data_IF_026972247199
#
_entry.id   IF_026972247199
#
_cell.length_a   1.000
_cell.length_b   1.000
_cell.length_c   1.000
_cell.angle_alpha   90.00
_cell.angle_beta   90.00
_cell.angle_gamma   90.00
#
_symmetry.space_group_name_H-M   'P 1'
#
loop_
_entity.id
_entity.type
_entity.pdbx_description
1 polymer ?
#
# COMPACT_ATOMS: atom_id res chain seq x y z
N UNK A 1 -38.27 10.85 31.71
CA UNK A 1 -37.42 10.41 31.04
C UNK A 1 -35.75 9.83 30.84
N UNK A 2 -35.67 9.17 31.62
CA UNK A 2 -33.89 9.22 32.05
C UNK A 2 -32.77 8.32 30.74
N UNK A 3 -31.74 8.98 30.61
CA UNK A 3 -30.89 8.92 29.54
C UNK A 3 -30.10 7.40 29.90
N UNK A 4 -29.98 6.75 28.61
CA UNK A 4 -29.57 5.40 28.08
C UNK A 4 -27.93 4.91 28.71
N UNK A 5 -27.49 5.97 29.03
CA UNK A 5 -25.93 6.03 29.62
C UNK A 5 -26.04 5.32 31.57
N UNK A 6 -26.76 5.58 31.49
CA UNK A 6 -27.19 4.78 33.10
C UNK A 6 -27.07 3.24 33.43
N UNK A 7 -27.19 2.35 32.24
CA UNK A 7 -27.37 0.78 32.09
C UNK A 7 -25.96 0.38 31.76
N UNK A 8 -25.42 1.12 31.47
CA UNK A 8 -23.97 0.10 30.96
C UNK A 8 -23.42 0.45 32.22
N UNK A 9 -23.32 0.69 33.10
CA UNK A 9 -22.15 0.53 34.73
C UNK A 9 -23.56 -0.87 35.60
N UNK A 10 -24.62 -0.92 35.55
CA UNK A 10 -24.96 -2.47 35.73
C UNK A 10 -25.06 -3.33 35.09
N UNK A 11 -24.71 -3.50 34.07
CA UNK A 11 -23.97 -4.57 33.47
C UNK A 11 -22.82 -4.89 33.36
N UNK A 12 -21.43 -4.74 33.52
CA UNK A 12 -20.51 -4.62 34.58
C UNK A 12 -20.49 -5.22 35.75
N UNK A 13 -21.61 -5.02 36.37
CA UNK A 13 -21.67 -5.79 37.57
C UNK A 13 -22.61 -7.10 38.05
N UNK A 14 -23.15 -7.66 36.87
CA UNK A 14 -23.68 -8.86 37.26
C UNK A 14 -22.98 -9.98 36.55
N UNK A 15 -21.59 -10.43 36.67
CA UNK A 15 -21.51 -11.76 36.34
C UNK A 15 -19.92 -12.75 37.14
N UNK A 16 -19.82 -13.46 37.96
CA UNK A 16 -17.85 -13.57 38.44
C UNK A 16 -17.30 -13.62 37.38
N UNK A 17 -16.23 -12.81 37.22
CA UNK A 17 -15.00 -13.60 36.31
C UNK A 17 -14.87 -15.02 36.58
N UNK A 18 -15.36 -15.36 35.70
CA UNK A 18 -15.26 -17.14 35.59
C UNK A 18 -12.93 -16.96 35.41
N UNK A 19 -12.66 -17.71 36.52
CA UNK A 19 -11.14 -17.63 36.49
C UNK A 19 -10.78 -17.22 35.39
N UNK A 20 -9.06 -16.48 35.95
CA UNK A 20 -7.96 -15.65 35.02
C UNK A 20 -7.67 -16.87 33.99
N UNK A 21 -7.36 -16.42 32.59
CA UNK A 21 -7.41 -17.16 31.91
C UNK A 21 -6.01 -17.65 31.68
N UNK A 22 -4.85 -17.32 32.83
CA UNK A 22 -4.05 -17.90 33.50
C UNK A 22 -3.91 -18.31 33.90
N UNK A 23 -4.17 -20.57 33.64
CA UNK A 23 -3.93 -20.87 34.33
C UNK A 23 -2.35 -20.90 35.11
N UNK A 24 -1.88 -22.31 36.17
CA UNK A 24 -0.57 -22.59 37.05
C UNK A 24 -0.26 -23.08 35.35
N UNK A 25 -0.34 -23.73 34.64
CA UNK A 25 0.42 -24.37 33.85
C UNK A 25 0.50 -23.80 32.75
N UNK A 26 -0.14 -22.46 32.45
CA UNK A 26 0.45 -21.43 31.36
C UNK A 26 1.66 -20.97 32.05
N UNK A 27 1.58 -20.51 33.60
CA UNK A 27 3.03 -19.98 33.69
C UNK A 27 4.31 -20.61 34.37
N UNK A 28 3.94 -22.46 34.09
CA UNK A 28 4.94 -23.16 33.82
C UNK A 28 5.41 -23.25 32.62
N UNK A 29 4.57 -23.26 32.01
CA UNK A 29 4.82 -23.27 30.38
C UNK A 29 5.63 -21.86 29.82
N UNK A 30 5.45 -20.99 30.22
CA UNK A 30 5.89 -19.78 30.04
C UNK A 30 7.71 -19.55 30.92
N UNK A 31 7.65 -19.93 32.50
CA UNK A 31 9.00 -20.00 33.00
C UNK A 31 9.87 -21.41 32.32
N UNK A 32 9.20 -22.06 31.68
CA UNK A 32 10.17 -23.47 30.93
C UNK A 32 10.29 -22.68 29.62
N UNK A 33 9.63 -22.12 29.00
CA UNK A 33 10.43 -21.59 27.66
C UNK A 33 11.31 -20.24 28.04
N UNK A 34 11.03 -19.75 29.44
CA UNK A 34 12.01 -18.47 29.37
C UNK A 34 13.46 -19.24 29.95
N UNK A 35 13.49 -20.45 30.88
CA UNK A 35 14.30 -21.23 31.17
C UNK A 35 15.14 -21.47 29.82
N UNK A 36 14.29 -22.20 29.12
CA UNK A 36 14.94 -22.72 28.00
C UNK A 36 16.11 -21.67 27.16
N UNK A 37 14.91 -20.75 26.87
CA UNK A 37 15.83 -19.54 26.13
C UNK A 37 17.30 -18.79 27.02
N UNK A 38 17.34 -18.99 28.43
CA UNK A 38 18.22 -18.59 29.27
C UNK A 38 19.51 -19.38 28.88
N UNK A 39 18.91 -21.02 29.03
CA UNK A 39 20.41 -22.13 28.87
C UNK A 39 20.85 -22.39 27.70
N UNK A 40 20.61 -21.28 26.76
CA UNK A 40 21.96 -20.81 25.44
C UNK A 40 22.12 -22.33 24.63
N UNK A 41 20.89 -23.09 24.94
CA UNK A 41 20.39 -24.15 24.37
C UNK A 41 20.06 -24.38 22.99
N UNK A 42 20.06 -23.22 22.55
CA UNK A 42 19.44 -22.60 20.70
C UNK A 42 20.42 -22.40 19.48
N UNK A 43 21.84 -23.09 19.92
CA UNK A 43 22.38 -23.74 18.77
C UNK A 43 23.28 -24.68 18.56
N UNK A 44 22.36 -25.65 18.23
CA UNK A 44 22.77 -26.62 17.33
C UNK A 44 21.93 -27.55 16.88
N UNK A 45 21.49 -27.48 15.17
CA UNK A 45 20.81 -28.61 14.69
C UNK A 45 20.62 -27.77 13.14
N UNK A 46 21.93 -28.07 12.77
CA UNK A 46 22.26 -28.14 11.24
C UNK A 46 23.55 -28.86 10.85
N UNK A 47 23.75 -29.69 10.58
CA UNK A 47 23.09 -31.00 9.36
C UNK A 47 23.83 -32.21 10.18
N UNK A 48 22.71 -33.35 9.53
CA UNK A 48 23.52 -34.65 9.76
C UNK A 48 22.34 -35.54 8.96
N UNK A 49 22.43 -35.28 7.43
CA UNK A 49 22.16 -36.08 6.90
C UNK A 49 23.17 -37.72 6.80
N UNK A 50 22.03 -38.79 6.80
CA UNK A 50 22.53 -40.11 6.51
C UNK A 50 23.94 -40.92 6.96
N UNK A 51 23.77 -41.62 7.99
CA UNK A 51 24.31 -42.95 8.01
C UNK A 51 23.62 -44.50 7.94
N UNK A 52 23.79 -45.05 6.65
CA UNK A 52 23.65 -46.54 6.50
C UNK A 52 24.50 -47.23 7.70
N UNK A 53 24.37 -48.67 7.66
CA UNK A 53 25.21 -49.44 8.51
C UNK A 53 26.32 -49.76 7.64
N UNK A 54 27.41 -50.20 8.42
CA UNK A 54 28.32 -50.90 8.01
C UNK A 54 28.70 -51.41 6.77
N UNK A 55 29.99 -51.89 6.10
CA UNK A 55 31.40 -51.35 6.61
C UNK A 55 32.54 -51.61 5.76
N UNK A 56 33.40 -50.74 5.31
CA UNK A 56 35.15 -51.56 5.06
C UNK A 56 36.26 -50.49 5.26
N UNK A 57 36.65 -50.68 6.29
CA UNK A 57 38.33 -51.02 6.22
C UNK A 57 39.52 -49.73 5.83
N UNK A 58 39.82 -49.35 6.49
CA UNK A 58 41.51 -48.94 6.66
C UNK A 58 42.53 -47.80 6.17
N UNK A 59 43.12 -47.25 7.46
CA UNK A 59 44.52 -46.73 6.93
C UNK A 59 44.78 -45.05 7.02
N UNK A 60 45.08 -44.57 7.96
CA UNK A 60 46.90 -43.76 7.88
C UNK A 60 46.36 -42.60 6.56
N UNK A 61 46.80 -41.28 7.38
CA UNK A 61 48.22 -41.00 7.60
C UNK A 61 47.90 -39.11 7.60
N UNK A 62 48.58 -38.49 8.91
CA UNK A 62 49.82 -37.61 8.84
C UNK A 62 49.54 -36.51 8.47
N UNK A 63 49.49 -35.54 9.18
CA UNK A 63 50.69 -34.12 9.20
C UNK A 63 50.35 -32.68 8.48
N UNK A 64 51.03 -31.81 9.68
CA UNK A 64 51.54 -30.37 9.36
C UNK A 64 50.49 -29.18 8.80
N UNK A 65 51.02 -28.43 9.32
CA UNK A 65 51.41 -27.51 10.03
C UNK A 65 51.34 -25.64 9.75
N UNK A 66 51.43 -25.15 10.38
CA UNK A 66 52.05 -23.65 10.44
C UNK A 66 50.89 -22.52 9.60
N UNK A 67 50.59 -21.65 10.74
CA UNK A 67 50.56 -20.23 10.98
C UNK A 67 50.93 -19.20 9.34
N UNK A 68 50.17 -18.13 9.32
CA UNK A 68 50.40 -16.64 9.65
C UNK A 68 49.37 -15.98 9.44
N UNK A 69 49.43 -14.70 10.11
CA UNK A 69 48.49 -13.23 10.42
C UNK A 69 48.92 -12.81 9.24
N UNK A 70 47.24 -12.02 9.02
CA UNK A 70 47.55 -10.52 8.26
C UNK A 70 45.59 -10.52 8.19
N UNK A 71 45.82 -9.44 9.19
CA UNK A 71 44.27 -8.35 9.22
C UNK A 71 44.17 -7.80 7.79
N UNK A 72 42.89 -7.96 7.31
CA UNK A 72 42.31 -7.03 6.46
C UNK A 72 40.53 -6.93 6.61
N UNK A 73 40.51 -5.42 7.24
CA UNK A 73 39.02 -4.63 6.99
C UNK A 73 38.14 -5.39 6.02
N UNK A 74 37.16 -6.02 6.35
CA UNK A 74 35.97 -6.23 5.46
C UNK A 74 34.52 -6.03 6.13
N UNK A 75 33.80 -4.97 5.74
CA UNK A 75 32.47 -4.81 5.81
C UNK A 75 31.32 -5.82 6.83
N UNK A 76 31.46 -4.56 7.68
CA UNK A 76 29.66 -4.86 8.54
C UNK A 76 28.83 -4.63 7.44
N UNK A 77 28.24 -5.57 6.91
CA UNK A 77 26.72 -5.22 5.77
C UNK A 77 25.56 -4.88 7.18
N UNK A 78 24.78 -4.00 6.27
CA UNK A 78 23.46 -3.10 7.11
C UNK A 78 22.98 -4.50 7.05
N UNK A 79 22.90 -4.01 8.51
CA UNK A 79 21.56 -5.07 9.03
C UNK A 79 20.24 -5.08 8.24
N UNK A 80 19.83 -5.74 7.51
CA UNK A 80 18.39 -5.50 7.33
C UNK A 80 17.48 -5.19 8.15
N UNK A 81 16.78 -3.95 7.90
CA UNK A 81 15.39 -3.63 8.94
C UNK A 81 14.13 -4.31 8.59
N UNK A 82 14.43 -4.79 10.14
CA UNK A 82 13.17 -6.10 10.49
C UNK A 82 11.90 -5.71 9.71
N UNK A 83 11.60 -6.67 8.76
CA UNK A 83 10.29 -7.06 8.73
C UNK A 83 9.89 -7.20 10.12
N UNK A 84 8.85 -6.20 10.20
CA UNK A 84 7.82 -6.60 11.48
C UNK A 84 6.91 -7.71 11.34
N UNK A 85 7.73 -8.95 11.28
CA UNK A 85 6.74 -10.53 11.49
C UNK A 85 5.67 -9.91 12.74
N UNK A 86 4.48 -9.75 12.10
CA UNK A 86 3.84 -10.19 13.50
C UNK A 86 3.50 -11.67 13.94
N UNK A 87 5.02 -12.16 14.83
CA UNK A 87 4.13 -13.68 15.30
C UNK A 87 3.08 -14.06 16.04
N UNK A 88 1.96 -14.18 14.99
CA UNK A 88 0.62 -14.51 15.90
C UNK A 88 0.85 -16.30 15.44
N UNK A 89 1.25 -17.11 15.98
CA UNK A 89 1.20 -18.30 16.19
C UNK A 89 0.70 -19.24 14.82
N UNK A 90 1.73 -19.18 13.59
CA UNK A 90 1.90 -20.18 12.54
C UNK A 90 0.60 -20.88 12.34
N UNK A 91 -0.54 -20.41 11.90
CA UNK A 91 -1.82 -20.71 11.15
C UNK A 91 -2.18 -19.89 10.48
N UNK A 92 -2.68 -19.92 8.83
CA UNK A 92 -3.46 -19.21 8.42
C UNK A 92 -4.64 -19.00 9.28
N UNK A 93 -5.00 -17.62 10.26
CA UNK A 93 -6.20 -17.71 10.85
C UNK A 93 -7.11 -17.27 9.56
N UNK A 94 -8.44 -17.71 9.52
CA UNK A 94 -9.59 -17.24 8.81
C UNK A 94 -9.90 -16.07 9.48
N UNK A 95 -10.21 -15.46 8.84
CA UNK A 95 -10.35 -13.73 9.19
C UNK A 95 -11.66 -13.72 10.54
N UNK A 96 -10.83 -13.96 11.63
CA UNK A 96 -11.43 -13.85 12.83
C UNK A 96 -12.19 -11.82 13.04
N UNK A 97 -12.87 -11.55 11.82
CA UNK A 97 -13.79 -10.88 12.74
C UNK A 97 -14.38 -10.65 13.81
N UNK A 98 -14.57 -9.61 14.73
CA UNK A 98 -15.17 -9.82 15.74
C UNK A 98 -16.48 -10.04 15.37
N UNK A 99 -17.05 -11.71 16.08
CA UNK A 99 -18.23 -11.89 15.82
C UNK A 99 -19.36 -10.77 16.66
N UNK A 100 -19.42 -9.70 15.95
CA UNK A 100 -20.47 -8.56 15.93
C UNK A 100 -21.79 -9.00 15.01
N UNK A 101 -21.70 -10.03 13.80
CA UNK A 101 -22.63 -10.02 13.39
C UNK A 101 -22.77 -11.84 13.33
N UNK A 102 -24.50 -12.00 13.75
CA UNK A 102 -24.94 -13.40 13.60
C UNK A 102 -24.97 -14.28 12.11
N UNK A 103 -25.16 -14.69 11.74
CA UNK A 103 -25.10 -15.71 10.23
C UNK A 103 -26.54 -15.02 10.39
N UNK A 104 -26.78 -13.74 10.00
CA UNK A 104 -28.22 -13.32 10.04
C UNK A 104 -28.91 -13.72 8.32
N UNK A 105 -29.77 -14.39 8.20
CA UNK A 105 -30.25 -14.96 6.89
C UNK A 105 -30.44 -13.48 5.93
N UNK A 106 -29.80 -14.39 4.76
CA UNK A 106 -29.40 -12.88 3.57
C UNK A 106 -30.36 -12.15 3.70
N UNK A 107 -30.38 -11.12 3.16
CA UNK A 107 -31.33 -10.10 3.04
C UNK A 107 -31.97 -10.04 1.53
N UNK A 108 -32.66 -10.34 0.55
CA UNK A 108 -33.10 -10.32 -0.68
C UNK A 108 -34.19 -9.41 -0.28
N UNK A 109 -34.30 -8.91 -1.31
CA UNK A 109 -35.88 -8.41 -2.35
C UNK A 109 -36.52 -9.70 -2.85
N UNK A 110 -37.71 -9.27 -2.84
CA UNK A 110 -38.72 -10.48 -3.59
C UNK A 110 -38.63 -10.40 -5.03
N UNK A 111 -37.41 -10.82 -5.42
CA UNK A 111 -36.94 -11.02 -6.93
C UNK A 111 -37.27 -12.31 -7.25
N UNK A 112 -37.74 -12.93 -8.55
CA UNK A 112 -38.22 -14.18 -8.89
C UNK A 112 -36.92 -15.12 -8.70
N UNK A 113 -35.69 -14.60 -9.33
CA UNK A 113 -34.25 -15.00 -9.54
C UNK A 113 -34.00 -15.96 -7.83
N UNK A 114 -34.28 -15.08 -7.07
CA UNK A 114 -34.17 -15.67 -5.75
C UNK A 114 -34.09 -17.46 -5.41
N UNK A 115 -35.36 -18.00 -6.14
CA UNK A 115 -34.98 -19.17 -6.16
C UNK A 115 -34.28 -20.18 -6.69
N UNK A 116 -33.00 -19.07 -7.67
CA UNK A 116 -32.47 -19.79 -8.85
C UNK A 116 -30.93 -20.49 -7.21
N UNK A 117 -31.08 -19.20 -6.20
CA UNK A 117 -30.36 -20.30 -4.94
C UNK A 117 -30.28 -21.43 -4.07
N UNK A 118 -29.91 -22.20 -3.84
CA UNK A 118 -29.93 -23.18 -3.41
C UNK A 118 -29.58 -22.90 -1.82
N UNK A 119 -29.75 -23.42 -0.60
CA UNK A 119 -29.33 -23.00 0.40
C UNK A 119 -27.75 -22.86 0.91
N UNK A 120 -26.88 -23.92 0.07
CA UNK A 120 -25.53 -24.04 0.06
C UNK A 120 -24.99 -22.65 -0.66
N UNK A 121 -25.48 -21.78 -1.73
CA UNK A 121 -25.01 -20.76 -2.42
C UNK A 121 -25.78 -19.41 -1.52
N UNK A 122 -26.37 -19.94 -1.14
CA UNK A 122 -27.19 -18.37 -0.14
C UNK A 122 -25.65 -18.63 1.19
N UNK A 123 -26.12 -19.75 1.56
CA UNK A 123 -24.80 -19.66 2.57
C UNK A 123 -23.22 -19.15 2.22
N UNK A 124 -22.73 -19.52 1.17
CA UNK A 124 -21.35 -18.92 0.85
C UNK A 124 -21.81 -17.77 0.44
N UNK A 125 -23.21 -16.99 -0.43
CA UNK A 125 -22.91 -15.77 -0.47
C UNK A 125 -22.92 -15.05 1.29
N UNK A 126 -23.65 -15.00 1.96
CA UNK A 126 -23.74 -14.72 3.11
C UNK A 126 -22.32 -14.12 3.70
N UNK A 127 -21.87 -15.61 4.17
CA UNK A 127 -20.36 -15.83 4.63
C UNK A 127 -19.66 -14.80 3.36
N UNK A 128 -19.75 -15.28 2.36
CA UNK A 128 -18.62 -14.09 1.80
C UNK A 128 -18.56 -12.77 1.93
N UNK A 129 -20.03 -11.94 2.39
CA UNK A 129 -19.88 -10.41 1.66
C UNK A 129 -19.22 -10.08 3.81
N UNK A 130 -20.26 -11.03 4.95
CA UNK A 130 -19.37 -10.99 6.00
C UNK A 130 -18.08 -10.95 6.39
N UNK A 131 -17.83 -12.04 5.64
CA UNK A 131 -16.03 -12.31 6.37
C UNK A 131 -14.96 -11.59 5.25
N UNK A 132 -15.41 -11.02 4.39
CA UNK A 132 -14.58 -10.15 3.34
C UNK A 132 -15.45 -8.90 3.16
N UNK A 133 -16.10 -8.73 2.93
CA UNK A 133 -16.64 -7.18 2.61
C UNK A 133 -16.98 -6.67 4.47
N UNK A 134 -17.50 -7.23 5.40
CA UNK A 134 -17.16 -6.68 7.04
C UNK A 134 -18.89 -6.71 6.93
N UNK A 135 -19.64 -7.24 5.96
CA UNK A 135 -21.15 -6.19 5.88
C UNK A 135 -22.07 -7.01 4.82
N UNK A 136 -23.27 -7.92 5.30
CA UNK A 136 -24.07 -8.46 3.71
C UNK A 136 -24.72 -7.35 3.66
N UNK A 137 -24.75 -6.93 2.13
CA UNK A 137 -25.48 -6.70 1.46
C UNK A 137 -26.74 -7.01 0.95
N UNK A 138 -27.97 -6.21 0.92
CA UNK A 138 -29.09 -6.61 -0.08
C UNK A 138 -28.61 -6.85 -1.23
N UNK A 139 -29.46 -8.26 -1.59
CA UNK A 139 -29.40 -8.83 -2.72
C UNK A 139 -30.37 -8.33 -3.60
N UNK A 140 -30.26 -7.71 -5.01
CA UNK A 140 -31.33 -6.96 -5.75
C UNK A 140 -31.17 -7.94 -7.09
N UNK A 141 -30.55 -8.74 -7.46
CA UNK A 141 -30.58 -9.58 -8.35
C UNK A 141 -29.82 -10.69 -8.22
N UNK A 142 -30.81 -11.80 -9.15
CA UNK A 142 -30.20 -13.48 -9.26
C UNK A 142 -30.31 -13.89 -10.22
N UNK A 143 -29.26 -14.19 -11.26
CA UNK A 143 -29.35 -14.60 -12.66
C UNK A 143 -28.81 -15.93 -12.96
N UNK A 144 -29.04 -16.50 -13.84
CA UNK A 144 -28.77 -18.02 -14.26
C UNK A 144 -28.02 -17.85 -15.54
N UNK A 145 -26.49 -18.24 -15.40
CA UNK A 145 -25.85 -17.91 -16.77
C UNK A 145 -25.58 -19.14 -17.11
N UNK A 146 -26.62 -20.16 -18.08
CA UNK A 146 -26.23 -21.90 -17.85
C UNK A 146 -25.46 -22.01 -19.11
N UNK A 147 -25.17 -20.65 -20.45
CA UNK A 147 -24.05 -21.25 -21.36
C UNK A 147 -22.75 -21.28 -20.50
N UNK A 148 -22.38 -20.60 -19.30
CA UNK A 148 -20.97 -20.81 -18.49
C UNK A 148 -21.19 -21.71 -17.42
N UNK A 149 -22.38 -21.99 -16.64
CA UNK A 149 -22.60 -23.42 -15.60
C UNK A 149 -22.70 -22.04 -14.84
N UNK A 150 -22.38 -20.64 -14.32
CA UNK A 150 -22.55 -20.19 -13.63
C UNK A 150 -24.03 -19.45 -13.04
N UNK A 151 -23.96 -19.22 -11.84
CA UNK A 151 -25.12 -18.51 -10.87
C UNK A 151 -24.83 -17.10 -10.40
N UNK A 152 -25.14 -15.89 -10.96
CA UNK A 152 -24.85 -14.44 -10.80
C UNK A 152 -25.84 -14.03 -9.68
N UNK A 153 -24.87 -13.21 -8.60
CA UNK A 153 -25.77 -12.93 -7.71
C UNK A 153 -24.97 -11.27 -7.34
N UNK A 154 -26.02 -10.38 -7.49
CA UNK A 154 -25.55 -8.84 -7.63
C UNK A 154 -26.26 -8.36 -6.02
N UNK A 155 -25.42 -7.20 -5.19
CA UNK A 155 -26.27 -6.39 -3.70
C UNK A 155 -25.47 -5.42 -4.65
N UNK A 156 -26.44 -4.08 -4.44
CA UNK A 156 -25.63 -3.09 -4.73
C UNK A 156 -25.47 -3.04 -6.41
N UNK A 157 -25.27 -1.85 -6.91
CA UNK A 157 -24.77 -1.55 -8.12
C UNK A 157 -23.33 -1.16 -8.58
N UNK A 158 -22.29 -1.97 -9.26
CA UNK A 158 -20.60 -1.05 -9.75
C UNK A 158 -20.83 0.03 -9.90
N UNK A 159 -20.09 0.52 -8.59
CA UNK A 159 -19.88 2.11 -9.09
C UNK A 159 -20.13 2.70 -8.04
N UNK A 160 -21.49 1.74 -6.85
CA UNK A 160 -22.13 2.40 -5.82
C UNK A 160 -20.47 2.43 -4.65
N UNK A 161 -20.86 3.03 -3.40
CA UNK A 161 -20.32 3.23 -2.14
C UNK A 161 -20.36 1.52 -1.65
N UNK A 162 -20.76 0.91 -2.02
CA UNK A 162 -21.16 -0.71 -1.96
C UNK A 162 -22.06 -1.40 -2.29
N UNK A 163 -21.07 -2.43 -3.14
CA UNK A 163 -21.59 -3.49 -3.63
C UNK A 163 -21.16 -4.70 -3.60
N UNK A 164 -21.73 -6.13 -4.36
CA UNK A 164 -21.16 -6.83 -4.54
C UNK A 164 -21.23 -7.90 -5.58
N UNK A 165 -20.79 -8.19 -6.54
CA UNK A 165 -20.88 -9.49 -7.66
C UNK A 165 -20.30 -10.64 -6.80
N UNK A 166 -21.25 -11.12 -7.40
CA UNK A 166 -20.55 -12.89 -6.74
C UNK A 166 -21.04 -13.94 -7.72
N UNK A 167 -19.80 -14.62 -8.35
CA UNK A 167 -20.45 -15.61 -9.38
C UNK A 167 -20.18 -16.63 -8.95
N UNK A 168 -21.38 -17.48 -8.69
CA UNK A 168 -21.22 -19.37 -8.07
C UNK A 168 -20.98 -20.29 -9.34
N UNK A 169 -20.57 -21.52 -8.98
CA UNK A 169 -20.95 -22.58 -10.02
C UNK A 169 -22.07 -23.02 -9.70
N UNK A 170 -23.12 -22.81 -11.06
CA UNK A 170 -24.26 -23.69 -10.82
C UNK A 170 -24.46 -24.98 -9.88
N UNK A 171 -23.81 -25.83 -10.56
CA UNK A 171 -23.73 -27.37 -9.83
C UNK A 171 -23.61 -27.81 -8.76
N UNK A 172 -22.43 -26.84 -8.18
CA UNK A 172 -21.59 -27.05 -6.57
C UNK A 172 -21.66 -26.05 -5.74
N UNK A 173 -22.48 -24.70 -6.08
CA UNK A 173 -22.65 -23.54 -5.70
C UNK A 173 -20.98 -22.74 -5.03
N UNK A 174 -20.32 -23.23 -5.14
CA UNK A 174 -19.20 -23.16 -4.83
C UNK A 174 -18.47 -21.45 -5.50
N UNK A 175 -17.68 -20.89 -4.86
CA UNK A 175 -17.54 -19.23 -5.28
C UNK A 175 -16.33 -19.57 -6.68
N UNK A 176 -16.88 -18.38 -7.98
CA UNK A 176 -15.90 -18.99 -8.99
C UNK A 176 -15.57 -17.36 -9.11
N UNK A 177 -15.73 -16.35 -8.58
CA UNK A 177 -15.40 -15.00 -9.43
C UNK A 177 -16.81 -14.14 -8.29
N UNK A 178 -15.61 -13.17 -7.64
CA UNK A 178 -16.47 -12.14 -6.61
C UNK A 178 -15.51 -10.86 -6.94
N UNK A 179 -16.22 -9.75 -6.71
CA UNK A 179 -15.66 -8.11 -6.70
C UNK A 179 -16.70 -7.42 -6.13
N UNK A 180 -16.19 -7.07 -5.41
CA UNK A 180 -16.76 -6.04 -3.66
C UNK A 180 -16.13 -5.15 -3.43
N UNK A 181 -17.41 -3.70 -3.11
CA UNK A 181 -16.54 -2.53 -2.44
C UNK A 181 -17.44 -2.30 -1.57
N UNK A 182 -16.77 -1.44 -0.38
CA UNK A 182 -17.68 -0.75 0.79
C UNK A 182 -16.76 -0.02 1.04
N UNK A 183 -17.62 1.52 1.66
CA UNK A 183 -17.16 2.48 1.84
C UNK A 183 -17.58 2.63 3.00
N UNK A 184 -16.58 2.66 4.44
CA UNK A 184 -17.30 2.66 5.76
C UNK A 184 -16.84 4.10 6.32
N UNK A 185 -17.58 4.43 7.50
CA UNK A 185 -17.49 5.38 8.57
C UNK A 185 -16.50 4.78 9.08
N UNK A 186 -15.73 5.43 10.05
CA UNK A 186 -14.44 5.48 11.50
C UNK A 186 -15.24 4.61 12.07
N UNK A 187 -16.25 4.69 12.50
CA UNK A 187 -17.32 3.95 13.48
C UNK A 187 -17.52 2.56 13.27
N UNK A 188 -17.26 2.27 12.13
CA UNK A 188 -17.75 0.75 11.32
C UNK A 188 -16.25 0.00 11.36
N UNK A 189 -15.06 0.77 11.08
CA UNK A 189 -13.56 -0.06 11.38
C UNK A 189 -13.45 -0.92 12.16
N UNK A 190 -13.26 -2.13 11.69
CA UNK A 190 -12.47 -3.35 12.80
C UNK A 190 -11.91 -2.80 14.00
N UNK A 191 -11.81 -3.34 15.42
CA UNK A 191 -10.61 -2.75 16.27
C UNK A 191 -9.52 -3.40 16.07
N UNK A 192 -8.94 -4.18 15.50
CA UNK A 192 -8.23 -4.59 15.29
C UNK A 192 -7.03 -3.49 14.70
N UNK A 193 -7.94 -2.76 13.85
CA UNK A 193 -6.92 -2.21 12.69
C UNK A 193 -6.48 -0.92 13.61
N UNK A 194 -7.95 -0.34 14.44
CA UNK A 194 -7.89 0.91 15.27
C UNK A 194 -6.19 0.65 16.09
N UNK A 195 -6.08 -0.33 16.48
CA UNK A 195 -5.26 -0.85 17.64
C UNK A 195 -3.49 -0.69 16.90
N UNK A 196 -3.61 -1.15 15.46
CA UNK A 196 -2.25 -0.71 14.81
C UNK A 196 -1.83 0.40 14.42
N UNK A 197 -2.70 1.40 13.73
CA UNK A 197 -3.04 2.46 13.03
C UNK A 197 -1.67 3.50 14.12
N UNK A 198 -1.76 3.76 15.21
CA UNK A 198 -0.39 4.62 16.00
C UNK A 198 1.00 3.67 16.01
N UNK A 199 1.00 2.55 16.32
CA UNK A 199 2.25 1.72 16.07
C UNK A 199 3.13 2.15 14.40
N UNK A 200 1.85 2.06 13.77
CA UNK A 200 2.16 1.75 11.82
C UNK A 200 3.05 3.38 12.27
N UNK A 201 2.13 4.43 12.44
CA UNK A 201 2.19 5.80 11.85
C UNK A 201 3.47 6.33 12.81
N UNK A 202 3.65 5.54 13.95
CA UNK A 202 4.98 6.03 14.73
C UNK A 202 6.00 5.03 14.22
N UNK A 203 6.13 4.05 13.29
CA UNK A 203 7.15 3.08 12.64
C UNK A 203 7.75 4.32 11.12
N UNK A 204 7.03 4.74 10.82
CA UNK A 204 7.26 6.10 9.40
C UNK A 204 6.96 7.40 10.33
N UNK A 205 7.21 7.74 11.70
CA UNK A 205 7.70 8.96 12.28
C UNK A 205 6.98 9.74 11.86
N UNK A 206 5.65 9.38 11.47
CA UNK A 206 4.44 10.29 11.26
C UNK A 206 3.77 10.52 12.83
N UNK A 207 2.79 11.39 12.67
CA UNK A 207 1.82 11.96 14.13
C UNK A 207 0.89 10.47 14.23
N UNK A 208 1.28 9.74 15.51
CA UNK A 208 0.27 9.01 16.01
C UNK A 208 -1.10 8.91 16.35
N UNK A 209 -1.50 10.34 16.66
CA UNK A 209 -2.68 10.91 16.54
C UNK A 209 -3.51 10.93 15.77
N UNK A 210 -3.46 11.20 14.45
CA UNK A 210 -4.34 11.09 13.28
C UNK A 210 -5.12 10.35 13.72
N UNK A 211 -6.64 10.31 13.02
CA UNK A 211 -7.44 9.30 13.40
C UNK A 211 -8.55 9.12 12.25
N UNK A 212 -8.98 7.53 11.71
CA UNK A 212 -9.99 7.22 10.83
C UNK A 212 -10.36 8.55 11.08
N UNK A 213 -11.03 8.85 9.47
CA UNK A 213 -12.01 9.26 9.04
C UNK A 213 -13.05 8.51 8.34
N UNK A 214 -12.97 7.54 7.59
CA UNK A 214 -12.96 6.88 6.58
C UNK A 214 -12.51 5.25 6.44
N UNK A 215 -13.10 4.35 5.59
CA UNK A 215 -11.91 3.46 5.39
C UNK A 215 -12.74 2.92 3.90
N UNK A 216 -11.52 2.48 3.21
CA UNK A 216 -12.67 1.56 1.85
C UNK A 216 -12.26 0.38 1.88
N UNK A 217 -12.56 -0.78 1.53
CA UNK A 217 -12.58 -1.88 1.43
C UNK A 217 -12.93 -2.72 0.05
N UNK A 218 -12.02 -3.16 -0.97
CA UNK A 218 -12.04 -3.71 -2.20
C UNK A 218 -12.05 -5.37 -1.68
N UNK A 219 -13.03 -6.48 -2.25
CA UNK A 219 -12.55 -7.67 -2.51
C UNK A 219 -12.97 -8.04 -3.47
N UNK A 220 -11.68 -9.25 -4.27
CA UNK A 220 -11.77 -9.60 -5.52
C UNK A 220 -11.55 -10.76 -5.80
N UNK A 221 -12.01 -12.22 -6.70
CA UNK A 221 -11.24 -13.42 -6.79
C UNK A 221 -11.59 -13.33 -7.99
N UNK A 222 -10.33 -13.76 -8.51
CA UNK A 222 -10.66 -14.34 -9.94
C UNK A 222 -10.95 -16.07 -9.85
N UNK A 223 -11.25 -16.28 -11.39
CA UNK A 223 -11.52 -17.35 -11.66
C UNK A 223 -10.17 -18.49 -11.36
N UNK A 224 -10.01 -19.69 -10.90
CA UNK A 224 -9.14 -20.34 -9.99
C UNK A 224 -8.33 -20.29 -9.19
N UNK A 225 -8.78 -18.80 -8.58
CA UNK A 225 -8.31 -18.70 -7.13
C UNK A 225 -9.22 -19.48 -6.15
N UNK A 226 -8.34 -19.47 -4.93
CA UNK A 226 -9.31 -20.65 -3.74
C UNK A 226 -9.94 -20.02 -2.85
N UNK A 227 -9.23 -18.58 -2.67
CA UNK A 227 -10.02 -17.81 -1.91
C UNK A 227 -10.14 -16.45 -2.46
N UNK A 228 -11.01 -15.74 -1.78
CA UNK A 228 -10.97 -13.69 -2.26
C UNK A 228 -9.96 -13.25 -1.38
N UNK A 229 -8.85 -12.50 -1.94
CA UNK A 229 -8.13 -11.08 -1.79
C UNK A 229 -9.08 -9.83 -1.76
N UNK A 230 -8.93 -9.63 -0.14
CA UNK A 230 -9.44 -8.32 0.20
C UNK A 230 -8.18 -6.80 0.19
N UNK A 231 -8.21 -5.79 0.17
CA UNK A 231 -7.52 -4.86 0.36
C UNK A 231 -8.46 -3.52 1.18
N UNK A 232 -7.98 -3.48 2.44
CA UNK A 232 -8.39 -2.23 3.23
C UNK A 232 -7.68 -0.74 3.43
N UNK A 233 -8.25 0.11 2.80
CA UNK A 233 -7.36 1.14 3.02
C UNK A 233 -8.43 2.40 4.11
N UNK A 234 -7.31 2.91 4.95
CA UNK A 234 -7.94 3.49 5.78
C UNK A 234 -7.84 4.94 5.88
N UNK A 235 -8.69 6.07 5.58
CA UNK A 235 -7.77 7.44 5.93
C UNK A 235 -8.15 8.18 7.09
N UNK A 236 -7.08 8.96 7.56
CA UNK A 236 -6.61 9.46 8.60
C UNK A 236 -6.82 11.07 8.44
N UNK A 237 -6.94 11.50 9.51
CA UNK A 237 -6.65 12.71 9.76
C UNK A 237 -6.79 13.54 11.04
N UNK A 238 -6.09 14.50 11.26
CA UNK A 238 -6.26 15.25 12.42
C UNK A 238 -6.24 16.84 12.19
N UNK A 239 -6.27 17.87 13.11
CA UNK A 239 -5.66 19.30 12.76
C UNK A 239 -4.92 19.84 12.43
N UNK A 240 -3.87 19.04 12.27
CA UNK A 240 -2.78 19.26 11.61
C UNK A 240 -1.92 18.71 10.14
N UNK A 241 -2.85 17.37 10.09
CA UNK A 241 -1.82 16.67 8.70
C UNK A 241 -3.28 15.13 8.61
N UNK A 242 -2.75 14.93 7.76
CA UNK A 242 -3.66 14.04 6.88
C UNK A 242 -2.48 12.50 6.61
N UNK A 243 -2.98 11.13 6.37
CA UNK A 243 -2.41 10.18 6.12
C UNK A 243 -3.31 9.01 5.04
N UNK A 244 -2.32 8.04 5.23
CA UNK A 244 -3.64 6.52 4.78
C UNK A 244 -2.59 5.25 5.54
N UNK A 245 -3.48 4.29 5.60
CA UNK A 245 -2.83 2.88 5.55
C UNK A 245 -3.62 2.34 4.70
N UNK A 246 -2.77 1.01 4.17
CA UNK A 246 -3.64 0.16 3.30
C UNK A 246 -3.20 -1.41 3.99
N UNK A 247 -3.82 -2.34 4.07
CA UNK A 247 -3.91 -3.64 4.29
C UNK A 247 -4.04 -4.27 3.04
N UNK A 248 -3.11 -5.72 2.90
CA UNK A 248 -3.53 -6.72 2.09
C UNK A 248 -3.85 -7.85 2.83
N UNK A 249 -4.89 -8.16 3.06
CA UNK A 249 -5.29 -10.07 3.98
C UNK A 249 -4.47 -9.95 4.97
N UNK A 250 -4.92 -8.29 5.58
CA UNK A 250 -5.08 -7.90 7.11
C UNK A 250 -3.05 -7.78 7.51
N UNK A 251 -2.46 -7.49 6.76
CA UNK A 251 -0.78 -7.57 6.54
C UNK A 251 -0.89 -5.54 5.88
N UNK A 252 -0.44 -4.86 6.94
CA UNK A 252 0.39 -3.12 6.11
C UNK A 252 1.27 -3.77 5.22
N UNK A 253 0.54 -3.04 4.11
CA UNK A 253 1.50 -2.94 3.11
C UNK A 253 1.59 -1.59 2.54
N UNK A 254 1.05 -0.84 2.74
CA UNK A 254 1.49 0.92 2.41
C UNK A 254 0.94 1.33 4.07
N UNK A 255 1.87 2.38 4.95
CA UNK A 255 1.61 3.50 5.23
C UNK A 255 2.02 4.74 5.15
N UNK A 256 1.03 5.79 4.92
CA UNK A 256 1.60 7.13 4.88
C UNK A 256 0.98 7.76 5.65
N UNK A 257 1.24 9.24 6.16
CA UNK A 257 1.00 10.02 6.64
C UNK A 257 2.17 11.88 7.00
N UNK A 258 1.48 12.34 7.30
CA UNK A 258 2.43 13.91 7.30
C UNK A 258 3.11 13.84 8.79
N UNK A 259 4.15 14.49 8.38
CA UNK A 259 5.93 14.33 9.40
C UNK A 259 6.31 15.45 9.26
N UNK A 260 6.85 15.74 10.92
CA UNK A 260 7.46 16.49 11.34
C UNK A 260 8.70 17.22 10.31
N UNK A 261 8.75 18.08 9.90
CA UNK A 261 10.12 18.99 9.22
C UNK A 261 11.29 18.44 10.24
N UNK A 262 11.43 18.33 11.31
CA UNK A 262 12.26 17.57 12.50
C UNK A 262 12.91 16.27 11.73
N UNK A 263 11.82 15.93 11.62
CA UNK A 263 12.40 14.19 10.57
C UNK A 263 12.88 13.99 9.27
N UNK A 264 12.60 15.19 8.99
CA UNK A 264 13.22 15.50 6.92
C UNK A 264 14.29 16.57 7.24
N UNK A 265 15.72 15.75 6.14
CA UNK A 265 16.68 16.43 6.22
C UNK A 265 16.29 18.30 5.72
N UNK A 266 16.89 19.07 6.30
CA UNK A 266 17.27 20.45 5.72
C UNK A 266 17.96 20.62 4.50
N UNK A 267 18.52 19.79 3.67
CA UNK A 267 19.23 19.75 2.71
C UNK A 267 18.13 19.57 1.87
N UNK A 268 17.51 18.45 1.59
CA UNK A 268 16.13 18.41 1.06
C UNK A 268 15.27 18.90 0.87
N UNK A 269 14.79 20.07 2.08
CA UNK A 269 13.89 21.11 1.77
C UNK A 269 14.31 22.15 1.66
N UNK A 270 15.73 22.35 1.27
CA UNK A 270 16.85 23.23 0.44
C UNK A 270 16.48 23.51 -0.68
N UNK A 271 17.13 22.19 -0.93
CA UNK A 271 16.87 21.56 -2.51
C UNK A 271 15.60 21.99 -3.10
N UNK A 272 14.82 21.09 -2.34
CA UNK A 272 13.08 21.62 -3.31
C UNK A 272 13.13 23.22 -2.94
N UNK A 273 13.60 23.98 -2.28
CA UNK A 273 13.08 24.86 -2.50
C UNK A 273 13.67 25.87 -3.36
N UNK A 274 14.80 25.41 -3.47
CA UNK A 274 15.38 25.87 -4.76
C UNK A 274 15.43 25.34 -6.42
N UNK A 275 15.04 24.17 -6.19
CA UNK A 275 14.14 22.84 -7.73
C UNK A 275 12.56 24.05 -7.53
N UNK A 276 11.96 24.70 -7.12
CA UNK A 276 11.03 25.21 -7.45
C UNK A 276 11.08 26.82 -7.51
N UNK A 277 12.09 27.03 -7.21
CA UNK A 277 12.66 28.95 -7.88
C UNK A 277 13.23 28.61 -9.34
N UNK A 278 13.99 27.37 -9.47
CA UNK A 278 14.50 27.13 -10.49
C UNK A 278 13.13 27.16 -11.84
N UNK A 279 11.94 25.97 -11.36
CA UNK A 279 11.01 25.71 -11.95
C UNK A 279 9.96 27.12 -12.03
N UNK A 280 10.19 27.66 -11.23
CA UNK A 280 8.87 29.26 -11.25
C UNK A 280 9.42 30.21 -11.51
N UNK A 281 10.81 30.73 -11.31
CA UNK A 281 11.55 31.84 -11.47
C UNK A 281 11.43 32.70 -10.35
N UNK A 282 10.51 32.42 -9.08
CA UNK A 282 9.92 33.08 -8.09
C UNK A 282 10.88 32.34 -6.78
N UNK A 283 10.65 33.41 -5.72
CA UNK A 283 10.89 32.75 -4.29
C UNK A 283 10.05 31.47 -4.20
N UNK A 284 10.63 30.36 -3.75
CA UNK A 284 9.60 29.17 -3.10
C UNK A 284 8.44 29.38 -1.93
N UNK A 285 7.61 29.48 -1.65
CA UNK A 285 6.16 29.59 -0.86
C UNK A 285 6.85 28.96 0.52
N UNK A 286 6.06 28.98 0.94
CA UNK A 286 6.39 28.58 2.76
C UNK A 286 5.98 27.05 2.89
N UNK A 287 6.53 26.04 3.11
CA UNK A 287 6.49 24.81 3.44
C UNK A 287 5.23 24.44 3.87
N UNK A 288 4.06 23.51 3.64
CA UNK A 288 2.76 23.70 4.21
C UNK A 288 2.76 22.35 4.90
N UNK A 289 3.39 21.36 4.22
CA UNK A 289 3.20 19.82 4.68
C UNK A 289 4.16 18.83 3.67
N UNK A 290 4.24 17.54 4.86
CA UNK A 290 5.28 16.98 4.29
C UNK A 290 4.70 15.31 4.74
N UNK A 291 4.33 14.87 3.63
CA UNK A 291 3.93 13.64 3.43
C UNK A 291 5.07 12.32 3.53
N UNK A 292 4.89 11.47 3.87
CA UNK A 292 6.12 9.98 3.97
C UNK A 292 5.19 9.30 3.87
N UNK A 293 5.03 8.33 2.44
CA UNK A 293 4.50 6.99 2.42
C UNK A 293 5.93 6.05 2.39
N UNK A 294 5.59 4.56 3.32
CA UNK A 294 6.22 3.73 2.78
C UNK A 294 5.51 2.87 2.06
N UNK A 295 5.76 1.93 1.04
CA UNK A 295 5.56 1.45 0.03
C UNK A 295 6.12 0.26 -0.12
N UNK A 296 5.66 -0.70 0.91
CA UNK A 296 5.89 -2.28 0.98
C UNK A 296 5.68 -3.13 -0.03
N UNK A 297 4.91 -2.63 -1.17
CA UNK A 297 4.25 -3.27 -2.28
C UNK A 297 5.56 -3.03 -3.76
N UNK A 298 5.98 -2.12 -3.46
CA UNK A 298 6.79 -1.22 -4.44
C UNK A 298 8.27 -1.29 -4.07
N UNK A 299 8.51 -1.36 -2.52
CA UNK A 299 9.74 -1.31 -2.23
C UNK A 299 10.39 0.08 -2.25
N UNK A 300 9.05 1.03 -2.44
CA UNK A 300 9.72 2.27 -3.02
C UNK A 300 8.77 3.25 -1.09
N UNK A 301 10.16 4.12 -1.32
CA UNK A 301 9.99 4.98 -0.06
C UNK A 301 9.60 6.28 -0.85
N UNK A 302 7.98 7.30 -0.28
CA UNK A 302 8.08 8.64 -1.08
C UNK A 302 8.50 9.34 -0.41
N UNK A 303 8.88 10.72 -0.26
CA UNK A 303 8.60 11.65 0.68
C UNK A 303 7.84 13.27 -0.77
N UNK A 304 6.84 13.42 0.25
CA UNK A 304 5.94 14.32 -0.61
C UNK A 304 6.58 15.85 -0.04
N UNK A 305 6.90 16.94 -0.39
CA UNK A 305 6.91 18.28 0.72
C UNK A 305 6.01 19.30 -0.56
N UNK A 306 5.11 19.44 0.01
CA UNK A 306 4.00 20.86 -0.20
C UNK A 306 4.40 21.79 -0.21
N UNK A 307 4.36 23.20 -0.99
CA UNK A 307 4.84 24.81 -0.91
C UNK A 307 3.35 25.20 -1.34
N UNK A 308 3.17 26.09 -0.29
CA UNK A 308 2.03 26.51 -0.71
C UNK A 308 0.99 26.24 -1.21
N UNK A 309 0.01 25.99 -1.43
CA UNK A 309 -1.07 25.68 -2.47
C UNK A 309 -0.84 25.21 -3.96
N UNK A 310 0.56 25.25 -4.66
CA UNK A 310 0.72 25.57 -5.96
C UNK A 310 1.53 24.53 -5.77
N UNK A 311 3.29 23.99 -4.62
CA UNK A 311 4.33 23.37 -5.73
C UNK A 311 4.22 22.33 -5.03
N UNK A 312 4.67 21.05 -5.48
CA UNK A 312 4.80 19.80 -5.10
C UNK A 312 6.70 19.57 -5.14
N UNK A 313 7.14 18.84 -4.53
CA UNK A 313 8.03 18.39 -4.83
C UNK A 313 8.38 16.79 -3.72
N UNK A 314 8.20 15.78 -5.08
CA UNK A 314 8.45 14.21 -4.35
C UNK A 314 9.97 14.00 -5.23
N UNK A 315 10.44 13.36 -3.94
CA UNK A 315 11.40 12.16 -4.06
C UNK A 315 11.14 11.34 -3.95
N UNK A 316 10.84 9.99 -4.58
CA UNK A 316 10.85 8.21 -4.22
C UNK A 316 12.10 7.83 -4.44
N UNK A 317 12.60 6.99 -3.32
CA UNK A 317 13.86 6.03 -3.19
C UNK A 317 13.25 4.94 -3.47
N UNK A 318 13.73 4.13 -3.91
CA UNK A 318 13.93 2.25 -3.89
C UNK A 318 14.79 2.03 -4.67
N UNK A 319 14.42 0.50 -4.27
CA UNK A 319 15.29 -0.66 -5.03
C UNK A 319 15.80 -0.62 -6.60
N UNK A 320 15.03 -0.19 -7.26
CA UNK A 320 14.74 -0.07 -8.98
C UNK A 320 15.30 1.34 -9.79
N UNK A 321 14.73 2.49 -8.87
CA UNK A 321 15.26 3.68 -9.62
C UNK A 321 15.16 4.60 -8.26
N UNK A 322 16.29 5.90 -8.03
CA UNK A 322 15.53 7.28 -7.27
C UNK A 322 14.69 8.31 -8.89
N UNK A 323 13.63 8.68 -8.04
CA UNK A 323 12.94 9.54 -8.81
C UNK A 323 12.71 10.89 -8.19
N UNK A 324 13.06 12.00 -8.73
CA UNK A 324 12.90 13.17 -8.05
C UNK A 324 12.10 14.17 -9.08
N UNK A 325 10.90 14.85 -8.44
CA UNK A 325 10.03 15.87 -9.43
C UNK A 325 9.74 16.91 -8.69
N UNK A 326 9.27 17.77 -9.36
CA UNK A 326 9.15 19.48 -9.15
C UNK A 326 8.25 19.42 -10.21
N UNK A 327 7.07 19.83 -9.48
CA UNK A 327 5.85 19.98 -10.00
C UNK A 327 4.87 21.75 -9.63
N UNK A 328 4.59 22.31 -10.51
CA UNK A 328 3.33 23.06 -10.35
C UNK A 328 1.87 22.05 -10.02
N UNK A 329 1.53 22.05 -9.65
CA UNK A 329 0.25 21.15 -9.91
C UNK A 329 -0.92 21.80 -9.62
N UNK A 330 -1.30 23.37 -10.00
CA UNK A 330 -2.52 23.92 -9.51
C UNK A 330 -2.65 23.98 -11.12
N UNK A 331 -1.58 24.03 -11.92
CA UNK A 331 -1.49 24.08 -13.26
C UNK A 331 -2.36 23.05 -14.13
N UNK A 332 -3.19 22.57 -14.30
CA UNK A 332 -3.61 21.33 -15.00
C UNK A 332 -3.64 21.77 -16.74
N UNK A 333 -4.82 20.57 -17.38
CA UNK A 333 -5.44 21.30 -18.75
C UNK A 333 -6.14 22.08 -18.38
N UNK A 334 -5.95 23.00 -19.61
CA UNK A 334 -6.91 24.56 -19.07
C UNK A 334 -8.57 23.76 -18.76
N UNK A 335 -9.12 24.86 -18.43
CA UNK A 335 -10.86 24.39 -18.58
C UNK A 335 -10.95 25.05 -19.98
N UNK A 336 -11.26 24.45 -20.84
CA UNK A 336 -12.09 24.33 -22.23
C UNK A 336 -13.32 24.14 -22.16
N UNK A 337 -14.03 25.14 -23.31
CA UNK A 337 -15.27 24.77 -23.31
C UNK A 337 -15.70 23.62 -24.33
N UNK A 338 -15.24 23.35 -25.20
CA UNK A 338 -15.75 22.56 -26.60
C UNK A 338 -14.70 21.62 -27.17
N UNK A 339 -15.39 20.86 -27.60
CA UNK A 339 -14.50 19.35 -28.32
C UNK A 339 -13.03 20.27 -28.96
N UNK A 340 -13.78 21.43 -29.76
CA UNK A 340 -12.73 22.02 -30.97
C UNK A 340 -11.67 22.51 -30.19
N UNK A 341 -11.59 23.48 -29.22
CA UNK A 341 -10.80 23.92 -27.65
C UNK A 341 -9.64 22.62 -27.85
N UNK A 342 -10.25 21.82 -27.57
CA UNK A 342 -9.82 20.43 -26.51
C UNK A 342 -8.85 19.98 -27.96
N UNK A 343 -8.98 19.36 -29.37
CA UNK A 343 -8.15 19.68 -30.56
C UNK A 343 -7.56 20.38 -30.57
N UNK A 344 -7.66 21.81 -30.62
CA UNK A 344 -6.61 22.93 -31.07
C UNK A 344 -5.48 22.52 -29.82
N UNK A 345 -6.30 22.78 -28.42
CA UNK A 345 -5.23 22.65 -27.57
C UNK A 345 -3.58 21.45 -27.40
N UNK A 346 -4.44 20.22 -28.17
CA UNK A 346 -4.10 18.61 -28.52
C UNK A 346 -2.65 18.86 -29.40
N UNK A 347 -3.66 19.48 -30.94
CA UNK A 347 -2.63 19.90 -31.78
C UNK A 347 -1.42 20.30 -31.50
N UNK A 348 -1.52 21.87 -30.65
CA UNK A 348 -0.41 22.54 -30.41
C UNK A 348 0.56 22.08 -29.35
N UNK A 349 0.28 21.07 -28.17
CA UNK A 349 0.90 20.30 -28.10
C UNK A 349 1.62 19.54 -28.46
N UNK A 350 1.19 18.64 -29.34
CA UNK A 350 2.15 17.65 -30.38
C UNK A 350 3.01 18.34 -31.62
N UNK A 351 2.24 19.54 -31.70
CA UNK A 351 3.33 19.98 -33.33
C UNK A 351 4.29 20.90 -32.69
N UNK A 352 4.30 21.23 -31.48
CA UNK A 352 5.27 21.80 -30.73
C UNK A 352 6.87 21.85 -31.05
N UNK A 353 7.69 22.56 -31.73
CA UNK A 353 8.87 22.46 -31.90
C UNK A 353 10.31 21.59 -30.61
N UNK A 354 10.98 21.05 -30.68
CA UNK A 354 11.88 20.43 -30.16
C UNK A 354 12.31 21.50 -29.20
N UNK A 355 12.81 22.23 -30.27
CA UNK A 355 14.04 23.55 -30.04
C UNK A 355 13.43 24.45 -29.15
N UNK A 356 12.12 24.60 -28.93
CA UNK A 356 11.23 25.78 -27.83
C UNK A 356 11.43 24.67 -26.53
N UNK A 357 11.13 24.05 -26.84
CA UNK A 357 10.65 22.54 -25.64
C UNK A 357 12.04 22.92 -24.30
N UNK A 358 13.21 22.24 -25.40
CA UNK A 358 14.09 22.36 -25.11
C UNK A 358 15.25 23.59 -24.53
N UNK A 359 15.07 24.83 -24.96
CA UNK A 359 15.42 25.92 -24.84
C UNK A 359 14.12 26.38 -23.67
N UNK A 360 13.11 25.79 -23.20
CA UNK A 360 12.85 26.28 -21.59
C UNK A 360 12.88 25.13 -20.72
N UNK A 361 13.46 24.29 -21.19
CA UNK A 361 13.93 22.92 -19.94
C UNK A 361 15.02 23.47 -20.09
N UNK A 362 15.70 23.39 -20.72
CA UNK A 362 17.25 23.23 -20.59
C UNK A 362 17.99 24.09 -19.24
N UNK A 363 17.77 25.53 -19.19
CA UNK A 363 17.92 26.24 -18.29
C UNK A 363 17.69 25.90 -16.75
N UNK A 364 16.18 25.43 -16.61
CA UNK A 364 16.17 24.66 -15.75
C UNK A 364 16.36 23.67 -14.93
N UNK A 365 17.12 22.73 -15.75
CA UNK A 365 17.67 21.55 -15.35
C UNK A 365 18.33 21.74 -15.22
N UNK A 366 19.59 22.82 -16.05
CA UNK A 366 20.72 22.87 -15.64
C UNK A 366 21.17 23.54 -14.27
N UNK A 367 19.84 24.27 -13.88
CA UNK A 367 19.87 25.38 -12.69
C UNK A 367 19.25 23.96 -11.36
N UNK A 368 18.89 22.68 -11.67
CA UNK A 368 18.41 21.77 -10.88
C UNK A 368 19.24 21.26 -10.49
N UNK A 369 19.67 20.66 -11.58
CA UNK A 369 20.80 18.99 -11.45
C UNK A 369 22.34 19.51 -12.04
N UNK A 370 22.70 20.77 -12.36
CA UNK A 370 24.07 21.23 -13.45
C UNK A 370 23.84 20.32 -14.73
N UNK A 371 23.07 19.81 -14.98
CA UNK A 371 22.93 18.81 -15.79
C UNK A 371 22.30 19.51 -17.41
N UNK A 372 23.43 19.67 -18.35
CA UNK A 372 23.00 20.42 -19.99
C UNK A 372 22.55 19.10 -20.59
N UNK A 373 21.53 19.66 -21.43
CA UNK A 373 20.55 19.04 -22.27
C UNK A 373 20.94 18.33 -23.54
N UNK A 374 22.09 19.20 -23.66
CA UNK A 374 22.61 18.81 -25.25
C UNK A 374 23.37 17.69 -25.69
N UNK A 375 23.36 16.32 -24.90
CA UNK A 375 23.56 15.03 -25.22
C UNK A 375 22.37 14.26 -25.20
N UNK A 376 21.34 14.75 -24.52
CA UNK A 376 20.08 13.90 -24.68
C UNK A 376 18.83 14.08 -25.55
N UNK A 377 18.41 13.05 -26.16
CA UNK A 377 17.17 13.15 -27.01
C UNK A 377 16.17 13.04 -26.62
N UNK A 378 14.90 14.21 -26.96
CA UNK A 378 13.64 14.17 -26.64
C UNK A 378 12.81 12.86 -27.35
N UNK A 379 12.25 12.53 -26.78
CA UNK A 379 11.19 11.51 -26.92
C UNK A 379 10.00 12.01 -26.39
N UNK A 380 8.81 11.56 -27.35
CA UNK A 380 7.56 11.92 -27.43
C UNK A 380 6.66 10.85 -26.88
N UNK A 381 5.78 11.29 -25.78
CA UNK A 381 5.23 9.78 -25.10
C UNK A 381 3.68 9.94 -26.15
N UNK A 382 3.38 9.46 -27.15
CA UNK A 382 2.22 9.43 -27.82
C UNK A 382 0.54 9.31 -27.05
N UNK A 383 1.01 8.58 -25.95
CA UNK A 383 0.25 8.41 -24.55
C UNK A 383 -0.12 9.43 -23.73
N UNK A 384 0.67 10.54 -23.66
CA UNK A 384 0.80 11.81 -22.81
C UNK A 384 1.52 13.20 -23.46
N UNK A 385 0.41 13.68 -24.09
CA UNK A 385 -0.02 15.17 -24.63
C UNK A 385 0.89 16.03 -23.57
N UNK A 386 1.53 16.93 -24.26
CA UNK A 386 2.07 17.72 -22.58
C UNK A 386 3.45 17.38 -22.22
N UNK A 387 3.78 15.88 -22.85
CA UNK A 387 4.94 15.27 -21.77
C UNK A 387 5.90 14.93 -22.88
N UNK A 388 7.23 14.96 -22.40
CA UNK A 388 8.13 14.71 -23.44
C UNK A 388 8.93 14.04 -22.42
N UNK A 389 10.41 13.07 -22.99
CA UNK A 389 11.88 12.51 -21.99
C UNK A 389 12.71 12.76 -22.66
N UNK A 390 14.10 13.63 -21.82
CA UNK A 390 14.93 13.62 -22.78
C UNK A 390 15.74 12.33 -22.17
N UNK A 391 16.43 11.27 -22.75
CA UNK A 391 16.84 10.43 -22.80
C UNK A 391 18.03 10.14 -23.21
N UNK A 392 19.68 10.14 -22.49
CA UNK A 392 21.04 10.04 -23.11
C UNK A 392 20.97 8.72 -23.97
N UNK A 393 22.00 8.59 -24.87
CA UNK A 393 22.32 7.60 -26.12
C UNK A 393 23.72 7.26 -24.92
N UNK A 394 23.99 7.62 -24.63
CA UNK A 394 25.49 7.54 -24.19
C UNK A 394 25.20 6.66 -22.81
N UNK A 395 26.33 5.51 -22.97
CA UNK A 395 26.17 4.50 -21.64
C UNK A 395 26.65 4.86 -20.56
N UNK A 396 27.05 6.00 -20.24
CA UNK A 396 27.80 6.99 -18.93
C UNK A 396 26.88 7.51 -18.61
N UNK A 397 25.89 8.03 -18.83
CA UNK A 397 24.48 9.10 -18.19
C UNK A 397 23.56 7.44 -17.79
N UNK A 398 23.53 7.55 -16.69
CA UNK A 398 22.06 6.85 -16.26
C UNK A 398 20.86 7.58 -15.56
N UNK A 399 20.29 8.78 -16.10
CA UNK A 399 19.46 9.41 -16.10
C UNK A 399 18.54 9.96 -17.49
N UNK A 400 17.50 9.62 -17.09
CA UNK A 400 16.47 10.80 -18.00
C UNK A 400 15.38 11.68 -17.09
N UNK A 401 14.81 12.57 -17.90
CA UNK A 401 14.22 13.66 -17.35
C UNK A 401 12.83 13.82 -18.16
N UNK A 402 11.88 13.71 -17.50
CA UNK A 402 10.37 13.70 -17.92
C UNK A 402 10.08 15.57 -17.90
N UNK A 403 9.25 16.14 -18.68
CA UNK A 403 9.28 17.39 -18.20
C UNK A 403 7.75 17.64 -19.28
N UNK A 404 7.09 18.32 -18.14
CA UNK A 404 5.43 18.56 -18.34
C UNK A 404 5.73 19.91 -19.29
N UNK A 405 4.93 20.02 -20.39
CA UNK A 405 4.87 22.01 -20.77
C UNK A 405 3.13 21.64 -21.19
N UNK A 406 3.06 23.34 -21.47
CA UNK A 406 1.40 23.64 -21.91
C UNK A 406 1.80 24.11 -23.47
N UNK A 407 0.54 24.81 -23.98
CA UNK A 407 0.71 25.23 -25.48
C UNK A 407 1.57 26.71 -25.48
N UNK A 408 1.75 27.39 -24.01
CA UNK A 408 2.81 28.22 -24.77
C UNK A 408 4.20 28.27 -24.13
N UNK A 409 4.47 26.81 -24.03
CA UNK A 409 6.11 26.03 -24.36
C UNK A 409 6.58 26.23 -22.74
N UNK A 410 5.71 26.88 -21.79
CA UNK A 410 5.96 26.93 -20.17
C UNK A 410 5.95 25.55 -19.33
N UNK A 411 7.44 25.65 -18.87
CA UNK A 411 7.57 23.95 -18.45
C UNK A 411 6.90 23.95 -17.10
N UNK A 412 5.93 23.10 -16.61
CA UNK A 412 5.26 22.73 -15.06
C UNK A 412 5.84 21.59 -14.28
N UNK A 413 6.44 20.63 -14.80
CA UNK A 413 7.34 19.89 -14.29
C UNK A 413 8.30 19.03 -14.93
N UNK A 414 9.40 18.99 -13.90
CA UNK A 414 10.23 18.27 -14.19
C UNK A 414 10.23 17.10 -13.19
N UNK A 415 10.82 15.96 -13.95
CA UNK A 415 10.85 14.66 -12.98
C UNK A 415 12.34 13.68 -13.56
N UNK A 416 13.26 13.89 -12.63
CA UNK A 416 14.62 13.17 -12.82
C UNK A 416 14.67 11.59 -12.45
N UNK A 417 15.26 10.69 -13.34
CA UNK A 417 14.49 9.60 -12.98
C UNK A 417 16.33 8.46 -13.01
N UNK A 418 16.75 8.53 -12.08
CA UNK A 418 18.16 7.82 -11.93
C UNK A 418 17.63 6.22 -12.34
N UNK A 419 18.40 5.61 -12.75
CA UNK A 419 18.54 3.93 -13.57
C UNK A 419 19.15 2.78 -12.85
#
# INVERSE_FOLDING_TARGET
>A
MKHVDDEWEKVVKQEPFAASPFTEGHKQNVLRQVAWLKSGSAQEISDAGDKFIEPKKLLNQHRRRLRSRRAVMACTTIAAVAAAVIFWNGQIVDPVIEKVYPTAALQYTDDAGMSLLTDKMKKNVAVTMRDYLGKQLLITKVQDLPVSGRVYVEAGKEGDAEYALIWLDAATGNLREVQMRREMAANELEHRYLRQIPSLLEGIKSDPTLKPISARRYVKMKQGQEKPVWFTTVFLENSRGSGSIEWTRDEAVSVSGSVSSDNVSQDLITEARMSIEALSGEPAPDLKDIIFEQNGKTIEDTTELYFGDRYLVSRIGGMFSDKYTVMDFQRGVPELESGEEYELYFEKLRNMKESVIRQNAAPIIKQMFNIDLDKYKLKRDPNALGMVTFSSSETKIYNTFKVRYEDDARITMITRIDL
#
